data_IF_205971128780
#
_entry.id   IF_205971128780
#
_cell.length_a   1.000
_cell.length_b   1.000
_cell.length_c   1.000
_cell.angle_alpha   90.00
_cell.angle_beta   90.00
_cell.angle_gamma   90.00
#
_symmetry.space_group_name_H-M   'P 1'
#
loop_
_entity.id
_entity.type
_entity.pdbx_description
1 polymer ?
#
# COMPACT_ATOMS: atom_id res chain seq x y z
N UNK A 1 -43.39 17.42 8.49
CA UNK A 1 -42.66 18.57 8.74
C UNK A 1 -41.48 18.34 9.59
N UNK A 2 -40.26 17.88 8.65
CA UNK A 2 -39.09 17.75 9.34
C UNK A 2 -38.61 19.03 9.42
N UNK A 3 -37.85 19.52 11.08
CA UNK A 3 -37.74 20.75 11.91
C UNK A 3 -36.27 20.90 10.82
N UNK A 4 -35.90 21.97 10.68
CA UNK A 4 -34.77 22.56 9.85
C UNK A 4 -33.84 22.70 10.34
N UNK A 5 -33.98 22.89 11.61
CA UNK A 5 -32.52 22.19 12.65
C UNK A 5 -32.14 20.85 12.95
N UNK A 6 -33.14 19.72 12.59
CA UNK A 6 -32.87 18.57 12.65
C UNK A 6 -31.53 17.99 11.05
N UNK A 7 -32.51 18.69 10.33
CA UNK A 7 -31.75 18.48 8.53
C UNK A 7 -30.64 19.31 8.59
N UNK A 8 -29.88 20.18 9.32
CA UNK A 8 -28.48 20.98 9.52
C UNK A 8 -28.00 19.70 9.76
N UNK A 9 -28.45 19.44 11.36
CA UNK A 9 -27.69 18.47 12.31
C UNK A 9 -27.26 17.36 11.61
N UNK A 10 -28.35 16.84 10.88
CA UNK A 10 -28.30 15.26 10.00
C UNK A 10 -26.63 15.92 8.93
N UNK A 11 -26.92 16.80 8.33
CA UNK A 11 -25.71 17.29 7.13
C UNK A 11 -24.45 17.60 8.31
N UNK A 12 -24.38 18.16 9.15
CA UNK A 12 -23.46 18.85 9.69
C UNK A 12 -22.64 16.98 9.96
N UNK A 13 -23.75 15.99 10.72
CA UNK A 13 -22.55 14.56 11.13
C UNK A 13 -22.30 14.37 10.03
N UNK A 14 -22.70 14.37 8.69
CA UNK A 14 -22.28 13.16 7.71
C UNK A 14 -21.70 14.04 7.00
N UNK A 15 -21.47 15.05 6.55
CA UNK A 15 -19.81 16.12 6.53
C UNK A 15 -19.07 15.90 6.83
N UNK A 16 -18.99 15.68 8.72
CA UNK A 16 -17.89 15.39 9.75
C UNK A 16 -17.80 14.17 9.62
N UNK A 17 -18.20 12.89 9.31
CA UNK A 17 -18.52 11.47 8.61
C UNK A 17 -17.18 11.26 7.63
N UNK A 18 -17.26 12.23 6.54
CA UNK A 18 -16.74 12.15 5.67
C UNK A 18 -15.46 11.71 5.49
N UNK A 19 -14.74 12.33 6.27
CA UNK A 19 -13.11 13.15 6.51
C UNK A 19 -12.41 11.98 6.77
N UNK A 20 -13.25 10.87 7.98
CA UNK A 20 -12.78 10.05 8.40
C UNK A 20 -13.10 8.29 7.24
N UNK A 21 -14.13 8.69 6.76
CA UNK A 21 -13.76 7.45 5.87
C UNK A 21 -13.09 7.70 4.25
N UNK A 22 -12.38 8.95 3.97
CA UNK A 22 -11.89 9.33 2.82
C UNK A 22 -10.17 8.76 3.36
N UNK A 23 -9.67 8.59 4.54
CA UNK A 23 -8.97 7.88 4.52
C UNK A 23 -9.13 6.34 4.75
N UNK A 24 -9.32 5.81 4.18
CA UNK A 24 -9.37 4.38 2.89
C UNK A 24 -8.35 3.98 2.94
N UNK A 25 -7.66 3.38 4.65
CA UNK A 25 -6.59 2.47 4.73
C UNK A 25 -5.33 2.54 3.94
N UNK A 26 -4.21 4.02 3.71
CA UNK A 26 -3.42 3.56 2.78
C UNK A 26 -2.01 3.16 4.02
N UNK A 27 -2.11 1.47 3.36
CA UNK A 27 -1.58 0.63 3.81
C UNK A 27 0.02 0.60 3.68
N UNK A 28 0.94 0.67 4.33
CA UNK A 28 2.09 1.23 3.64
C UNK A 28 3.33 -0.10 4.40
N UNK A 29 3.42 -0.94 3.40
CA UNK A 29 4.29 -2.03 3.57
C UNK A 29 5.53 -1.76 3.42
N UNK A 30 6.71 -2.49 4.88
CA UNK A 30 7.90 -2.20 4.48
C UNK A 30 8.44 -3.87 4.49
N UNK A 31 9.16 -4.14 3.25
CA UNK A 31 10.06 -5.60 3.26
C UNK A 31 10.84 -5.54 3.35
N UNK A 32 11.31 -5.48 4.29
CA UNK A 32 13.25 -5.89 5.12
C UNK A 32 13.52 -7.52 4.80
N UNK A 33 14.63 -7.72 3.87
CA UNK A 33 15.29 -9.09 3.75
C UNK A 33 16.58 -8.91 2.88
N UNK A 34 17.33 -10.27 3.33
CA UNK A 34 18.31 -10.38 2.43
C UNK A 34 18.13 -11.67 2.12
N UNK A 35 18.17 -11.85 0.40
CA UNK A 35 17.91 -12.50 -0.50
C UNK A 35 19.44 -12.46 -0.64
N UNK A 36 19.81 -13.83 -0.73
CA UNK A 36 21.28 -15.00 -1.04
C UNK A 36 20.72 -15.67 -2.53
N UNK A 37 22.12 -14.78 -3.19
CA UNK A 37 22.61 -15.29 -4.32
C UNK A 37 24.09 -15.88 -4.56
N UNK A 38 24.10 -17.06 -4.85
CA UNK A 38 25.61 -17.69 -5.37
C UNK A 38 26.20 -17.01 -6.36
N UNK A 39 25.92 -15.71 -6.50
CA UNK A 39 26.52 -15.29 -8.01
C UNK A 39 27.01 -13.96 -7.44
N UNK A 40 28.00 -13.55 -8.07
CA UNK A 40 28.84 -12.39 -7.50
C UNK A 40 28.29 -10.94 -8.03
N UNK A 41 27.10 -10.62 -9.10
CA UNK A 41 26.03 -9.95 -9.71
C UNK A 41 25.18 -10.79 -10.36
N UNK A 42 23.85 -9.65 -10.10
CA UNK A 42 22.72 -10.17 -10.87
C UNK A 42 21.88 -9.03 -11.22
N UNK A 43 21.09 -8.89 -12.03
CA UNK A 43 19.47 -8.01 -11.62
C UNK A 43 18.44 -8.81 -11.57
N UNK A 44 17.63 -7.73 -10.43
CA UNK A 44 16.60 -8.30 -10.24
C UNK A 44 15.40 -7.12 -10.50
N UNK A 45 14.36 -7.82 -10.54
CA UNK A 45 13.03 -6.93 -10.31
C UNK A 45 12.58 -7.64 -8.46
N UNK A 46 11.76 -6.61 -7.83
CA UNK A 46 10.90 -7.33 -6.99
C UNK A 46 9.66 -7.34 -7.14
N UNK A 47 8.69 -8.14 -7.15
CA UNK A 47 6.80 -7.72 -7.39
C UNK A 47 6.19 -8.15 -6.31
N UNK A 48 5.48 -7.17 -5.45
CA UNK A 48 4.74 -7.54 -4.58
C UNK A 48 3.26 -7.35 -4.75
N UNK A 49 2.44 -8.73 -4.44
CA UNK A 49 1.45 -8.71 -4.77
C UNK A 49 0.77 -9.14 -3.56
N UNK A 50 -0.51 -8.42 -3.36
CA UNK A 50 -1.73 -8.60 -2.58
C UNK A 50 -2.44 -10.04 -2.67
N UNK A 51 -2.44 -11.12 -1.48
CA UNK A 51 -3.30 -11.99 -1.45
C UNK A 51 -4.27 -11.93 -0.59
N UNK A 52 -5.81 -11.35 -1.91
CA UNK A 52 -6.65 -11.63 -1.66
C UNK A 52 -7.51 -12.69 -1.59
N UNK A 53 -7.16 -13.89 -2.12
CA UNK A 53 -7.77 -14.86 -2.62
C UNK A 53 -8.58 -14.75 -3.88
N UNK A 54 -8.95 -13.71 -4.14
CA UNK A 54 -9.88 -13.78 -5.67
C UNK A 54 -9.24 -13.07 -6.64
N UNK A 55 -7.94 -12.37 -6.74
CA UNK A 55 -7.26 -11.76 -7.88
C UNK A 55 -5.96 -11.07 -7.24
N UNK A 56 -4.21 -11.90 -7.39
CA UNK A 56 -3.40 -11.40 -6.84
C UNK A 56 -2.99 -10.46 -8.01
N UNK A 57 -3.49 -9.00 -7.53
CA UNK A 57 -2.86 -7.96 -8.10
C UNK A 57 -1.32 -7.33 -7.42
N UNK A 58 -0.44 -6.55 -8.30
CA UNK A 58 0.67 -6.28 -8.11
C UNK A 58 0.68 -4.88 -7.50
N UNK A 59 0.51 -5.01 -5.82
CA UNK A 59 0.71 -3.63 -5.08
C UNK A 59 2.08 -2.85 -4.90
N UNK A 60 2.80 -3.07 -5.33
CA UNK A 60 4.56 -2.47 -5.38
C UNK A 60 4.97 -3.33 -6.30
N UNK A 61 6.06 -2.69 -6.79
CA UNK A 61 7.73 -3.32 -7.62
C UNK A 61 8.78 -2.53 -7.35
N UNK A 62 10.05 -2.84 -7.64
CA UNK A 62 10.97 -2.46 -7.78
C UNK A 62 11.07 -2.08 -9.44
N UNK A 63 12.17 -0.91 -9.81
CA UNK A 63 12.62 -1.09 -11.19
C UNK A 63 13.74 -2.38 -11.09
N UNK A 64 14.10 -2.25 -12.45
CA UNK A 64 15.43 -3.16 -12.69
C UNK A 64 16.72 -2.75 -11.99
N UNK A 65 17.03 -3.55 -11.17
CA UNK A 65 18.01 -3.18 -10.06
C UNK A 65 19.40 -4.43 -10.59
N UNK A 66 20.41 -3.49 -9.98
CA UNK A 66 21.48 -4.22 -10.16
C UNK A 66 22.18 -4.53 -8.76
N UNK A 67 22.51 -5.70 -8.04
CA UNK A 67 22.69 -6.14 -6.79
C UNK A 67 24.46 -7.18 -6.87
N UNK A 68 25.15 -6.31 -5.96
CA UNK A 68 26.14 -6.94 -6.00
C UNK A 68 26.73 -7.00 -4.35
N UNK A 69 27.84 -8.05 -4.02
CA UNK A 69 27.74 -7.98 -2.27
C UNK A 69 28.39 -7.21 -1.49
N UNK A 70 27.59 -7.22 -0.64
CA UNK A 70 26.37 -7.90 0.42
C UNK A 70 25.12 -7.49 -0.20
N UNK A 71 24.52 -8.32 -0.66
CA UNK A 71 22.91 -8.49 -1.81
C UNK A 71 21.96 -7.90 -0.72
N UNK A 72 21.41 -7.08 -1.04
CA UNK A 72 20.83 -5.80 0.35
C UNK A 72 19.52 -5.61 -1.06
N UNK A 73 18.11 -5.59 -0.44
CA UNK A 73 17.26 -5.34 -1.48
C UNK A 73 16.08 -4.55 0.05
N UNK A 74 15.42 -3.18 -0.53
CA UNK A 74 14.19 -2.68 -0.31
C UNK A 74 12.67 -2.55 -0.97
N UNK A 75 12.01 -2.74 -0.96
CA UNK A 75 10.19 -2.64 -1.35
C UNK A 75 9.65 -2.08 -0.73
N UNK A 76 8.61 -1.10 -1.04
CA UNK A 76 7.91 -0.46 -0.51
C UNK A 76 6.65 -0.72 -1.27
N UNK A 77 5.40 -1.10 -0.93
CA UNK A 77 3.71 -1.58 -1.70
C UNK A 77 2.91 -0.09 -0.93
N UNK A 78 2.05 0.21 -2.12
CA UNK A 78 0.90 1.36 -1.85
C UNK A 78 0.06 0.65 -2.52
N UNK A 79 -0.76 0.54 -1.12
CA UNK A 79 -2.35 0.39 -1.75
C UNK A 79 -3.18 1.38 -1.40
#
# INVERSE_FOLDING_TARGET
MFAPKLMIFFVVVVLLAIPSSVNAYLSTFQFEGQFECNKPSFHYRIVVYENDNIFDDAIGHTDRMYSREPHMYNVSAFN
#
